data_IF_834452184024
#
_entry.id   IF_834452184024
#
_cell.length_a   1.000
_cell.length_b   1.000
_cell.length_c   1.000
_cell.angle_alpha   90.00
_cell.angle_beta   90.00
_cell.angle_gamma   90.00
#
_symmetry.space_group_name_H-M   'P 1'
#
loop_
_entity.id
_entity.type
_entity.pdbx_description
1 polymer ?
#
# COMPACT_ATOMS: atom_id res chain seq x y z
N UNK A 1 21.35 5.79 -1.35
CA UNK A 1 21.64 6.33 0.02
C UNK A 1 19.66 6.51 -0.04
N UNK A 2 19.62 6.46 1.31
CA UNK A 2 18.21 6.80 1.96
C UNK A 2 17.94 7.43 3.49
N UNK A 3 17.01 7.88 3.21
CA UNK A 3 16.44 8.74 4.59
C UNK A 3 15.44 8.04 5.37
N UNK A 4 15.61 7.83 6.78
CA UNK A 4 14.84 7.85 7.94
C UNK A 4 14.21 8.58 8.50
N UNK A 5 12.53 8.84 8.67
CA UNK A 5 12.00 9.22 9.54
C UNK A 5 10.99 8.37 10.40
N UNK A 6 10.01 9.16 11.50
CA UNK A 6 9.48 8.61 12.54
C UNK A 6 8.45 9.86 12.33
N UNK A 7 7.24 9.41 12.05
CA UNK A 7 6.02 10.11 12.37
C UNK A 7 5.38 10.29 13.40
N UNK A 8 4.54 11.37 13.67
CA UNK A 8 4.06 10.71 15.60
C UNK A 8 3.38 9.77 16.08
N UNK A 9 3.21 9.40 15.14
CA UNK A 9 1.81 8.27 15.39
C UNK A 9 2.68 7.04 15.14
N UNK A 10 3.83 7.01 15.32
CA UNK A 10 5.13 5.35 15.02
C UNK A 10 5.14 5.20 14.42
N UNK A 11 4.38 5.24 12.72
CA UNK A 11 5.03 5.00 11.64
C UNK A 11 6.44 5.33 11.09
N UNK A 12 6.53 4.51 10.28
CA UNK A 12 8.27 4.71 10.14
C UNK A 12 8.04 4.32 8.16
N UNK A 13 9.08 5.97 8.34
CA UNK A 13 9.00 6.10 6.52
C UNK A 13 10.58 5.91 6.05
N UNK A 14 10.43 5.23 5.42
CA UNK A 14 12.22 5.16 4.62
C UNK A 14 12.07 5.64 2.96
N UNK A 15 12.77 7.09 2.87
CA UNK A 15 12.64 7.76 1.68
C UNK A 15 14.36 7.13 0.59
N UNK A 16 13.78 6.58 -0.60
CA UNK A 16 14.97 6.38 -1.25
C UNK A 16 15.14 7.17 -2.86
N UNK A 17 15.42 8.78 -2.63
CA UNK A 17 15.27 8.99 -3.91
C UNK A 17 16.55 8.43 -4.82
N UNK A 18 15.87 8.22 -6.32
CA UNK A 18 16.64 8.08 -7.35
C UNK A 18 16.41 8.85 -8.44
N UNK A 19 17.76 9.43 -8.82
CA UNK A 19 17.73 10.82 -9.85
C UNK A 19 17.83 10.32 -11.19
N UNK A 20 16.99 11.20 -11.98
CA UNK A 20 16.44 10.44 -13.45
C UNK A 20 15.50 9.58 -13.57
N UNK A 21 15.03 9.37 -12.12
CA UNK A 21 13.72 8.39 -12.67
C UNK A 21 12.16 9.19 -12.57
N UNK A 22 11.82 8.92 -13.05
CA UNK A 22 9.84 9.70 -13.20
C UNK A 22 8.94 8.99 -12.65
N UNK A 23 9.26 8.14 -12.04
CA UNK A 23 8.49 7.26 -11.34
C UNK A 23 8.60 6.91 -10.11
N UNK A 24 7.73 6.47 -9.07
CA UNK A 24 7.63 6.45 -7.92
C UNK A 24 7.05 5.48 -7.16
N UNK A 25 7.69 4.44 -6.22
CA UNK A 25 7.09 3.13 -5.85
C UNK A 25 6.62 3.25 -4.29
N UNK A 26 5.41 3.06 -4.01
CA UNK A 26 4.82 2.84 -3.00
C UNK A 26 5.11 1.80 -1.93
N UNK A 27 5.33 1.54 -1.19
CA UNK A 27 4.95 0.34 0.13
C UNK A 27 4.35 0.60 1.14
N UNK A 28 3.62 -0.01 1.67
CA UNK A 28 3.14 -0.20 2.94
C UNK A 28 3.46 -1.18 3.54
N UNK A 29 4.26 -1.20 4.29
CA UNK A 29 4.19 -2.56 4.96
C UNK A 29 3.60 -2.70 6.80
N UNK A 30 2.84 -3.45 6.43
CA UNK A 30 1.85 -3.89 8.28
C UNK A 30 2.39 -5.23 8.96
N UNK A 31 2.85 -4.95 9.90
CA UNK A 31 3.26 -6.05 10.83
C UNK A 31 2.03 -6.85 11.18
N UNK A 32 1.01 -7.47 10.51
CA UNK A 32 0.48 -8.15 10.81
C UNK A 32 0.55 -9.38 9.23
N UNK A 33 0.34 -10.56 10.20
CA UNK A 33 0.33 -11.92 9.04
C UNK A 33 -0.75 -12.80 9.59
N UNK A 34 -0.56 -14.32 9.06
CA UNK A 34 -1.15 -15.24 9.11
C UNK A 34 -0.57 -15.91 10.36
N UNK A 35 0.38 -15.79 10.59
CA UNK A 35 0.72 -16.10 12.37
C UNK A 35 0.25 -15.39 13.39
N UNK A 36 -0.25 -13.93 13.05
CA UNK A 36 -1.21 -13.40 14.40
C UNK A 36 -2.69 -13.81 14.37
N UNK A 37 -2.95 -14.59 13.58
CA UNK A 37 -4.49 -15.70 13.11
C UNK A 37 -4.42 -16.40 13.96
N UNK A 38 -5.67 -16.24 14.90
CA UNK A 38 -6.34 -17.24 15.53
C UNK A 38 -7.40 -18.39 15.01
N UNK A 39 -8.10 -19.50 15.06
CA UNK A 39 -8.88 -19.98 15.04
C UNK A 39 -10.14 -19.38 14.16
N UNK A 40 -10.11 -18.16 15.40
CA UNK A 40 -11.79 -17.36 14.77
C UNK A 40 -11.73 -16.50 13.78
N UNK A 41 -10.27 -15.98 13.42
CA UNK A 41 -10.10 -14.91 12.30
C UNK A 41 -9.31 -15.26 11.27
N UNK A 42 -8.91 -16.94 11.29
CA UNK A 42 -8.00 -17.37 10.10
C UNK A 42 -8.10 -16.93 8.79
N UNK A 43 -7.61 -16.55 8.44
CA UNK A 43 -7.57 -15.66 6.62
C UNK A 43 -8.25 -14.34 6.57
N UNK A 44 -8.21 -13.88 7.84
CA UNK A 44 -8.60 -12.11 7.75
C UNK A 44 -7.55 -11.29 7.02
N UNK A 45 -6.80 -11.80 6.99
CA UNK A 45 -5.14 -11.05 6.66
C UNK A 45 -5.37 -11.26 5.09
N UNK A 46 -5.31 -12.31 4.22
CA UNK A 46 -5.80 -13.00 2.76
C UNK A 46 -6.88 -12.05 2.36
N UNK A 47 -8.17 -12.00 3.77
CA UNK A 47 -9.33 -11.46 3.03
C UNK A 47 -9.03 -10.07 2.69
N UNK A 48 -8.39 -9.21 3.94
CA UNK A 48 -8.48 -8.01 3.89
C UNK A 48 -7.52 -7.97 2.76
N UNK A 49 -6.57 -8.42 2.27
CA UNK A 49 -5.91 -7.62 0.79
C UNK A 49 -6.58 -7.57 -0.40
N UNK A 50 -7.44 -8.49 -0.35
CA UNK A 50 -8.78 -8.45 -1.23
C UNK A 50 -9.63 -7.35 -1.46
N UNK A 51 -10.62 -7.24 0.11
CA UNK A 51 -11.57 -6.23 0.30
C UNK A 51 -11.21 -4.94 0.24
N UNK A 52 -9.61 -4.21 0.56
CA UNK A 52 -9.37 -3.01 0.18
C UNK A 52 -9.51 -2.45 -1.10
N UNK A 53 -9.32 -3.26 -2.28
CA UNK A 53 -9.72 -2.63 -3.84
C UNK A 53 -11.35 -2.71 -3.67
N UNK A 54 -11.87 -3.29 -3.08
CA UNK A 54 -13.37 -3.28 -3.35
C UNK A 54 -14.13 -1.87 -3.07
N UNK A 55 -13.73 -1.36 -2.25
CA UNK A 55 -14.11 -0.06 -1.71
C UNK A 55 -12.83 0.64 0.02
N UNK A 56 -13.28 1.93 -0.39
CA UNK A 56 -12.46 2.37 1.17
C UNK A 56 -13.20 3.76 1.12
N UNK A 57 -12.85 4.34 2.51
CA UNK A 57 -13.79 6.08 2.89
C UNK A 57 -14.03 6.63 1.84
N UNK A 58 -12.85 7.27 1.09
CA UNK A 58 -12.35 7.55 0.02
C UNK A 58 -12.31 7.49 -1.52
N UNK A 59 -12.79 6.28 -1.31
CA UNK A 59 -12.57 5.48 -3.24
C UNK A 59 -13.80 4.74 -2.76
N UNK A 60 -14.71 4.74 -2.54
CA UNK A 60 -16.07 3.60 -2.42
C UNK A 60 -16.36 2.71 -2.83
N UNK A 61 -15.79 2.56 -4.28
CA UNK A 61 -16.07 1.70 -5.43
C UNK A 61 -14.51 1.05 -5.67
N UNK A 62 -15.19 -0.13 -6.46
CA UNK A 62 -13.72 -0.80 -7.23
C UNK A 62 -13.53 0.50 -8.56
N UNK A 63 -14.22 1.06 -9.28
CA UNK A 63 -14.08 2.25 -10.42
C UNK A 63 -13.39 3.09 -9.87
N UNK A 64 -13.78 3.38 -8.50
CA UNK A 64 -13.11 4.79 -8.09
C UNK A 64 -11.98 4.49 -7.72
N UNK A 65 -11.33 3.26 -7.35
CA UNK A 65 -10.47 2.82 -6.97
C UNK A 65 -9.29 2.94 -7.98
N UNK A 66 -9.60 2.72 -9.32
CA UNK A 66 -9.30 2.25 -10.44
C UNK A 66 -8.31 3.95 -11.13
N UNK A 67 -8.64 4.52 -10.33
CA UNK A 67 -7.40 5.93 -10.48
C UNK A 67 -6.45 6.34 -10.41
N UNK A 68 -5.56 5.31 -10.00
CA UNK A 68 -4.23 4.94 -9.83
C UNK A 68 -3.73 4.14 -11.76
N UNK A 69 -4.74 3.64 -11.84
CA UNK A 69 -4.38 2.59 -12.89
C UNK A 69 -4.84 3.64 -14.60
N UNK A 70 -5.54 4.66 -14.21
CA UNK A 70 -6.02 5.55 -15.39
C UNK A 70 -4.98 6.57 -15.50
N UNK A 71 -3.51 6.40 -14.49
CA UNK A 71 -2.39 6.94 -14.75
C UNK A 71 -1.50 6.64 -15.44
N UNK A 72 -1.57 5.25 -15.87
CA UNK A 72 -0.04 4.05 -15.91
C UNK A 72 0.10 3.84 -14.79
N UNK A 73 -0.31 3.81 -14.09
CA UNK A 73 -0.09 3.05 -13.02
C UNK A 73 -0.36 1.76 -12.15
N UNK A 74 0.41 1.25 -11.08
CA UNK A 74 -0.67 0.38 -10.57
C UNK A 74 -0.63 -0.20 -9.32
N UNK A 75 -1.15 -0.80 -8.65
CA UNK A 75 -1.50 -1.01 -7.41
C UNK A 75 -1.40 -2.69 -6.93
N UNK A 76 -1.00 -3.11 -5.75
CA UNK A 76 -1.47 -4.71 -5.77
C UNK A 76 -0.87 -4.61 -4.00
N UNK A 77 -1.19 -5.91 -3.62
CA UNK A 77 -1.62 -6.56 -2.62
C UNK A 77 -0.84 -7.78 -2.28
N UNK A 78 -0.18 -7.66 -0.84
CA UNK A 78 0.46 -9.29 -0.56
C UNK A 78 0.19 -9.92 0.82
N UNK A 79 -0.05 -10.57 1.49
CA UNK A 79 0.11 -11.25 3.07
C UNK A 79 0.77 -12.47 2.92
N UNK A 80 1.66 -12.47 3.85
CA UNK A 80 2.49 -13.67 4.16
C UNK A 80 2.19 -13.89 5.76
N UNK A 81 3.43 -15.09 6.17
CA UNK A 81 3.04 -15.28 7.24
C UNK A 81 3.72 -14.02 8.87
N UNK A 82 4.20 -12.81 8.44
CA UNK A 82 4.73 -12.04 9.35
C UNK A 82 4.39 -10.41 9.11
N UNK A 83 3.78 -10.48 7.82
CA UNK A 83 3.41 -8.84 7.39
C UNK A 83 2.46 -8.83 6.10
N UNK A 84 2.06 -7.99 5.99
CA UNK A 84 1.38 -7.57 4.61
C UNK A 84 1.85 -6.53 3.99
N UNK A 85 1.84 -6.49 2.97
CA UNK A 85 2.32 -5.31 2.17
C UNK A 85 1.05 -5.15 1.09
N UNK A 86 0.90 -3.66 0.87
CA UNK A 86 0.17 -3.04 -0.12
C UNK A 86 1.44 -2.04 -0.49
N UNK A 87 1.50 -1.90 -2.35
CA UNK A 87 2.44 -1.08 -3.14
C UNK A 87 1.42 -0.68 -4.10
N UNK A 88 2.36 0.30 -4.57
CA UNK A 88 2.05 1.17 -5.69
C UNK A 88 2.85 1.12 -6.29
N UNK A 89 2.79 1.40 -8.04
CA UNK A 89 3.76 2.32 -8.58
C UNK A 89 3.21 3.18 -9.69
N UNK A 90 3.85 4.19 -10.18
CA UNK A 90 2.97 5.36 -10.78
C UNK A 90 4.13 6.45 -10.99
N UNK A 91 3.32 7.77 -12.17
CA UNK A 91 4.14 8.16 -12.36
C UNK A 91 4.68 9.19 -11.23
N UNK A 92 5.74 9.87 -10.92
CA UNK A 92 6.35 10.75 -9.50
C UNK A 92 5.41 11.86 -9.72
N UNK A 93 5.15 12.57 -10.04
CA UNK A 93 4.18 13.72 -10.14
C UNK A 93 2.53 13.36 -9.42
N UNK A 94 2.56 11.94 -9.60
CA UNK A 94 1.27 11.64 -8.88
C UNK A 94 0.70 11.07 -7.41
N UNK A 95 2.47 11.14 -6.84
CA UNK A 95 2.46 10.39 -5.62
C UNK A 95 1.64 11.06 -4.34
N UNK A 96 1.16 12.31 -4.50
CA UNK A 96 -0.06 12.28 -3.72
C UNK A 96 -1.24 12.22 -4.05
N UNK A 97 -1.73 11.20 -5.04
CA UNK A 97 -2.64 10.71 -5.56
C UNK A 97 -2.51 8.69 -4.98
N UNK A 98 -1.35 8.50 -5.42
CA UNK A 98 -0.94 7.43 -4.43
C UNK A 98 -1.61 7.01 -2.70
N UNK A 99 -0.94 8.44 -2.66
CA UNK A 99 -0.80 8.29 -1.13
C UNK A 99 -2.39 8.45 -0.56
N UNK A 100 -3.06 8.89 -1.63
CA UNK A 100 -4.50 9.22 -1.17
C UNK A 100 -5.81 7.93 -1.34
N UNK A 101 -5.04 6.88 -1.85
CA UNK A 101 -6.17 5.66 -2.56
C UNK A 101 -4.99 4.41 -1.47
#
# INVERSE_FOLDING_TARGET
MFQFYRLKNGVRVILVPIIGIQSVALGVYVRAGTRDETDNNNGVAHFLDHVVFKGTKNYPTPESLMVLESTGGFKNAGSSQEYTMYEAKLPSDKLDLGLSV
#
